data_IF_277266868380
#
_entry.id   IF_277266868380
#
_cell.length_a   1.000
_cell.length_b   1.000
_cell.length_c   1.000
_cell.angle_alpha   90.00
_cell.angle_beta   90.00
_cell.angle_gamma   90.00
#
_symmetry.space_group_name_H-M   'P 1'
#
loop_
_entity.id
_entity.type
_entity.pdbx_description
1 polymer ?
#
# COMPACT_ATOMS: atom_id res chain seq x y z
N UNK A 1 28.70 5.15 25.40
CA UNK A 1 27.89 5.91 24.16
C UNK A 1 28.46 5.42 22.78
N UNK A 2 27.56 4.17 22.53
CA UNK A 2 27.46 3.57 20.94
C UNK A 2 26.43 4.70 20.24
N UNK A 3 26.54 5.83 19.15
CA UNK A 3 26.16 6.26 18.25
C UNK A 3 26.26 5.22 17.31
N UNK A 4 25.15 4.21 17.35
CA UNK A 4 25.14 3.91 16.07
C UNK A 4 24.88 4.63 15.23
N UNK A 5 25.02 5.08 14.22
CA UNK A 5 25.00 5.65 12.98
C UNK A 5 24.37 4.92 11.88
N UNK A 6 23.09 4.69 12.28
CA UNK A 6 22.60 3.97 11.17
C UNK A 6 22.22 4.60 10.17
N UNK A 7 23.09 4.58 8.97
CA UNK A 7 23.12 4.71 7.54
C UNK A 7 21.92 4.80 6.89
N UNK A 8 20.52 5.61 7.21
CA UNK A 8 19.43 5.32 6.25
C UNK A 8 20.07 6.11 5.07
N UNK A 9 20.00 4.92 3.74
CA UNK A 9 20.29 5.44 2.32
C UNK A 9 18.91 5.75 2.01
N UNK A 10 18.83 6.92 0.91
CA UNK A 10 17.68 6.83 0.52
C UNK A 10 17.31 6.32 -0.37
N UNK A 11 15.61 5.77 -0.85
CA UNK A 11 15.59 5.04 -1.70
C UNK A 11 16.05 5.62 -3.18
N UNK A 12 16.44 4.53 -4.14
CA UNK A 12 16.65 5.30 -5.42
C UNK A 12 15.83 5.32 -6.28
N UNK A 13 15.00 5.95 -7.53
CA UNK A 13 14.16 5.95 -8.26
C UNK A 13 13.34 4.60 -8.46
N UNK A 14 14.24 3.35 -9.15
CA UNK A 14 13.69 2.38 -9.52
C UNK A 14 13.04 1.49 -7.48
N UNK A 15 13.89 1.82 -6.61
CA UNK A 15 13.00 1.43 -5.52
C UNK A 15 11.89 2.07 -4.78
N UNK A 16 12.06 3.11 -5.45
CA UNK A 16 11.11 4.37 -4.79
C UNK A 16 9.67 4.10 -6.04
N UNK A 17 10.00 3.87 -7.28
CA UNK A 17 8.63 3.11 -8.07
C UNK A 17 8.11 2.65 -7.81
N UNK A 18 8.62 1.38 -7.31
CA UNK A 18 8.47 -0.13 -6.44
C UNK A 18 7.46 0.21 -5.52
N UNK A 19 8.25 0.83 -4.27
CA UNK A 19 7.09 1.62 -3.62
C UNK A 19 5.61 2.20 -4.05
N UNK A 20 5.74 2.73 -4.95
CA UNK A 20 4.95 3.82 -5.41
C UNK A 20 3.99 2.92 -6.16
N UNK A 21 3.87 1.78 -6.79
CA UNK A 21 2.81 0.93 -6.93
C UNK A 21 2.52 0.30 -5.71
N UNK A 22 2.91 0.08 -4.86
CA UNK A 22 2.58 -0.50 -3.79
C UNK A 22 0.91 -0.27 -3.76
N UNK A 23 0.39 0.71 -3.37
CA UNK A 23 -0.77 1.51 -2.92
C UNK A 23 -1.54 0.90 -3.79
N UNK A 24 -1.33 1.45 -5.26
CA UNK A 24 -1.68 0.51 -6.38
C UNK A 24 -2.14 -0.96 -6.66
N UNK A 25 -1.12 -1.40 -6.45
CA UNK A 25 -1.68 -3.07 -6.84
C UNK A 25 -2.58 -3.62 -4.96
N UNK A 26 -2.44 -2.50 -3.98
CA UNK A 26 -3.65 -3.00 -2.82
C UNK A 26 -4.58 -2.46 -3.02
N UNK A 27 -5.08 -1.60 -4.01
CA UNK A 27 -6.11 -0.74 -4.22
C UNK A 27 -6.86 -1.81 -5.64
N UNK A 28 -6.05 -2.75 -6.58
CA UNK A 28 -6.59 -3.68 -7.33
C UNK A 28 -6.85 -4.62 -6.36
N UNK A 29 -6.22 -5.08 -5.88
CA UNK A 29 -6.32 -6.68 -4.85
C UNK A 29 -7.62 -6.53 -4.28
N UNK A 30 -7.50 -5.46 -3.52
CA UNK A 30 -8.90 -5.07 -2.77
C UNK A 30 -10.35 -5.05 -3.59
N UNK A 31 -9.98 -4.19 -4.25
CA UNK A 31 -11.30 -3.12 -5.09
C UNK A 31 -11.13 -4.71 -6.13
N UNK A 32 -10.70 -5.27 -7.14
CA UNK A 32 -11.17 -6.06 -7.71
C UNK A 32 -11.00 -7.43 -7.61
N UNK A 33 -11.44 -7.96 -5.83
CA UNK A 33 -11.52 -8.82 -5.48
C UNK A 33 -12.45 -9.58 -6.05
N UNK A 34 -13.98 -9.19 -6.94
CA UNK A 34 -15.13 -9.42 -7.53
C UNK A 34 -14.97 -9.53 -8.78
N UNK A 35 -13.80 -8.69 -9.53
CA UNK A 35 -13.56 -8.65 -11.00
C UNK A 35 -14.26 -7.19 -11.34
N UNK A 36 -14.39 -6.23 -10.66
CA UNK A 36 -15.04 -5.19 -11.17
C UNK A 36 -15.06 -4.16 -10.64
N UNK A 37 -13.84 -3.22 -11.07
CA UNK A 37 -14.27 -1.42 -10.27
C UNK A 37 -14.76 -0.40 -10.76
N UNK A 38 -15.49 -0.18 -10.28
CA UNK A 38 -16.53 0.84 -10.72
C UNK A 38 -15.38 2.38 -10.50
N UNK A 39 -16.31 3.29 -10.78
CA UNK A 39 -15.74 5.14 -11.12
C UNK A 39 -15.95 5.74 -9.56
N UNK A 40 -16.82 5.03 -8.41
CA UNK A 40 -16.95 5.03 -7.06
C UNK A 40 -15.52 4.68 -6.61
N UNK A 41 -15.35 3.39 -6.62
CA UNK A 41 -13.98 3.03 -5.93
C UNK A 41 -12.54 3.68 -6.48
N UNK A 42 -12.53 4.05 -7.18
CA UNK A 42 -11.55 5.25 -7.95
C UNK A 42 -11.67 6.10 -7.46
N UNK A 43 -12.62 6.77 -7.35
CA UNK A 43 -12.61 8.43 -6.26
C UNK A 43 -12.54 7.60 -5.10
N UNK A 44 -12.87 6.66 -4.27
CA UNK A 44 -12.49 6.70 -3.34
C UNK A 44 -10.94 6.48 -2.59
N UNK A 45 -10.34 5.90 -3.38
CA UNK A 45 -9.23 5.62 -3.52
C UNK A 45 -8.30 6.77 -3.83
N UNK A 46 -8.62 7.68 -4.79
CA UNK A 46 -8.04 9.10 -5.05
C UNK A 46 -8.07 9.85 -3.52
N UNK A 47 -9.34 10.05 -3.08
CA UNK A 47 -9.49 10.44 -1.68
C UNK A 47 -8.04 10.05 -0.64
N UNK A 48 -8.73 8.67 -0.81
CA UNK A 48 -7.75 7.70 0.54
C UNK A 48 -6.07 7.92 0.15
N UNK A 49 -6.02 8.66 -0.91
CA UNK A 49 -4.45 8.88 -1.16
C UNK A 49 -3.87 10.36 -0.76
N UNK A 50 -5.51 11.19 -0.52
CA UNK A 50 -4.81 12.63 0.11
C UNK A 50 -4.70 12.35 1.79
N UNK A 51 -5.55 11.76 2.15
CA UNK A 51 -5.72 11.53 3.87
C UNK A 51 -4.24 10.90 4.22
N UNK A 52 -3.20 11.82 4.44
CA UNK A 52 -1.66 10.97 4.65
C UNK A 52 -1.96 11.98 5.85
N UNK A 53 -2.32 12.61 6.80
CA UNK A 53 -2.55 13.05 8.34
C UNK A 53 -2.74 12.21 8.90
N UNK A 54 -3.65 10.90 8.92
CA UNK A 54 -3.85 9.81 9.46
C UNK A 54 -2.64 8.79 9.63
N UNK A 55 -1.53 8.75 8.98
CA UNK A 55 -0.71 7.59 8.99
C UNK A 55 0.60 8.47 9.88
N UNK A 56 1.47 7.26 10.17
CA UNK A 56 2.07 7.29 11.61
C UNK A 56 3.66 6.92 10.76
N UNK A 57 3.63 6.49 9.74
CA UNK A 57 4.82 6.53 9.08
C UNK A 57 5.08 7.79 8.04
N UNK A 58 6.01 8.47 8.66
CA UNK A 58 6.26 9.86 7.36
C UNK A 58 6.76 9.41 5.97
N UNK A 59 7.15 8.11 5.61
CA UNK A 59 7.78 7.81 4.58
C UNK A 59 6.73 7.44 3.76
N UNK A 60 5.66 6.48 4.58
CA UNK A 60 4.02 6.83 3.81
C UNK A 60 3.65 7.54 3.17
N UNK A 61 3.38 8.73 4.00
CA UNK A 61 2.88 10.00 3.96
C UNK A 61 3.41 10.68 2.58
N UNK A 62 4.81 10.67 2.44
CA UNK A 62 5.11 11.10 1.41
C UNK A 62 4.98 10.34 -0.11
N UNK A 63 5.10 8.85 0.27
CA UNK A 63 4.62 7.83 -0.99
C UNK A 63 3.09 8.23 -1.49
N UNK A 64 2.47 8.24 -0.37
CA UNK A 64 1.14 8.67 -1.11
C UNK A 64 0.78 10.09 -1.99
N UNK A 65 1.15 10.73 -1.24
CA UNK A 65 1.36 11.77 -2.21
C UNK A 65 2.05 11.77 -3.63
N UNK A 66 3.18 11.32 -3.61
CA UNK A 66 3.49 11.34 -4.80
C UNK A 66 2.77 10.01 -5.87
N UNK A 67 2.34 8.89 -5.20
CA UNK A 67 1.26 8.71 -5.90
C UNK A 67 0.18 8.96 -6.08
N UNK A 68 -0.53 9.78 -5.85
CA UNK A 68 -1.81 10.50 -5.84
C UNK A 68 -1.44 11.66 -7.28
N UNK A 69 -0.02 11.95 -7.13
CA UNK A 69 0.41 12.99 -7.86
C UNK A 69 0.47 12.14 -9.35
N UNK A 70 1.39 10.69 -9.49
CA UNK A 70 1.77 10.18 -10.07
C UNK A 70 0.62 9.14 -10.70
N UNK A 71 -0.97 8.89 -10.47
CA UNK A 71 -1.74 7.77 -10.30
C UNK A 71 -1.68 7.69 -12.06
N UNK A 72 -2.09 8.42 -12.75
CA UNK A 72 -2.42 8.17 -14.16
C UNK A 72 -1.36 7.37 -14.70
N UNK A 73 -0.19 7.66 -14.65
CA UNK A 73 1.20 6.74 -14.98
C UNK A 73 1.41 5.48 -14.17
N UNK A 74 1.22 5.65 -13.10
CA UNK A 74 1.88 3.85 -12.14
C UNK A 74 -0.16 3.22 -12.97
N UNK A 75 -1.32 3.71 -13.00
CA UNK A 75 -1.92 2.77 -13.57
C UNK A 75 -1.64 2.38 -15.15
N UNK A 76 -1.00 3.32 -15.65
CA UNK A 76 -0.75 2.92 -17.07
C UNK A 76 0.34 1.70 -17.22
N UNK A 77 1.30 1.86 -15.94
CA UNK A 77 2.39 1.06 -15.89
C UNK A 77 1.64 -0.68 -15.56
N UNK A 78 1.12 -0.58 -14.45
CA UNK A 78 0.41 -1.86 -14.28
C UNK A 78 -0.62 -2.09 -15.42
N UNK A 79 -1.27 -1.38 -16.19
CA UNK A 79 -1.98 -2.11 -17.14
C UNK A 79 -1.22 -2.53 -18.53
N UNK A 80 0.18 -2.06 -18.52
CA UNK A 80 1.10 -2.12 -19.39
C UNK A 80 1.78 -3.25 -19.44
N UNK A 81 2.46 -3.48 -17.65
CA UNK A 81 3.50 -4.44 -17.89
C UNK A 81 2.82 -5.76 -17.20
N UNK A 82 3.09 -7.00 -17.16
CA UNK A 82 2.89 -7.91 -16.72
C UNK A 82 3.87 -8.60 -15.17
N UNK A 83 2.68 -7.16 -14.53
CA UNK A 83 3.65 -7.02 -12.93
C UNK A 83 2.81 -8.85 -12.02
N UNK A 84 3.64 -9.36 -11.12
CA UNK A 84 2.99 -9.90 -10.51
C UNK A 84 2.56 -9.54 -9.34
N UNK A 85 1.62 -9.37 -8.75
CA UNK A 85 1.02 -8.42 -7.27
C UNK A 85 1.69 -8.66 -6.50
N UNK A 86 2.01 -9.87 -6.01
CA UNK A 86 2.59 -10.65 -4.57
C UNK A 86 3.84 -9.98 -4.25
N UNK A 87 4.56 -10.18 -5.61
CA UNK A 87 6.26 -9.84 -5.97
C UNK A 87 6.25 -7.86 -5.96
N UNK A 88 5.49 -7.26 -6.00
CA UNK A 88 5.32 -6.42 -5.41
C UNK A 88 5.08 -5.72 -4.29
N UNK A 89 4.86 -6.60 -3.77
CA UNK A 89 4.10 -6.06 -2.17
C UNK A 89 5.59 -6.72 -1.37
N UNK A 90 5.93 -8.22 -1.52
CA UNK A 90 7.15 -8.94 -1.15
C UNK A 90 8.50 -7.65 -1.08
N UNK A 91 8.59 -7.29 -2.45
CA UNK A 91 9.69 -5.99 -2.59
C UNK A 91 9.38 -4.84 -1.99
N UNK A 92 8.14 -4.32 -1.53
CA UNK A 92 8.37 -3.42 -0.98
C UNK A 92 8.63 -3.60 0.18
N UNK A 93 8.42 -4.92 0.77
CA UNK A 93 8.61 -5.25 2.26
C UNK A 93 10.25 -5.47 2.60
N UNK A 94 10.90 -5.65 1.37
CA UNK A 94 11.93 -5.86 1.48
C UNK A 94 12.73 -5.00 1.56
N UNK A 95 12.38 -3.77 0.62
CA UNK A 95 12.75 -2.17 0.68
C UNK A 95 13.09 -1.49 1.76
N UNK A 96 11.89 -2.03 2.63
CA UNK A 96 11.27 -0.88 4.43
C UNK A 96 12.14 -1.55 4.97
N UNK A 97 12.71 -2.79 4.95
CA UNK A 97 13.39 -3.30 6.31
C UNK A 97 14.69 -3.24 5.82
N UNK A 98 15.57 -3.28 4.59
CA UNK A 98 16.83 -2.43 4.47
C UNK A 98 16.94 -1.13 4.55
N UNK A 99 16.47 -0.33 4.02
CA UNK A 99 16.60 1.16 3.99
C UNK A 99 15.79 2.05 5.50
N UNK A 100 14.70 1.42 5.89
CA UNK A 100 14.62 1.95 7.49
C UNK A 100 14.43 1.29 8.40
N UNK A 101 14.61 2.14 9.42
CA UNK A 101 14.88 1.77 10.60
C UNK A 101 13.62 0.43 11.17
N UNK A 102 14.16 -0.49 12.31
CA UNK A 102 13.04 -1.70 12.27
C UNK A 102 11.60 -1.03 13.16
N UNK A 103 11.81 -0.27 13.74
CA UNK A 103 10.61 0.64 14.31
C UNK A 103 9.86 1.30 13.10
N UNK A 104 10.81 2.63 11.95
CA UNK A 104 9.75 3.11 10.40
C UNK A 104 9.40 2.17 9.69
N UNK A 105 10.35 0.51 9.58
CA UNK A 105 10.03 0.32 8.84
C UNK A 105 8.29 -0.91 9.48
N UNK A 106 8.51 -1.27 10.35
CA UNK A 106 7.18 -1.83 11.56
C UNK A 106 5.82 -0.50 10.83
N UNK A 107 6.28 0.62 11.19
CA UNK A 107 4.62 1.72 11.26
C UNK A 107 4.55 1.58 9.52
N UNK A 108 5.58 1.83 8.72
CA UNK A 108 5.18 1.64 7.18
C UNK A 108 4.45 0.85 6.82
N UNK A 109 4.75 -0.55 7.41
CA UNK A 109 3.58 -1.50 7.18
C UNK A 109 2.72 -1.96 7.25
N UNK A 110 2.55 -1.52 8.45
CA UNK A 110 1.07 -1.20 9.36
C UNK A 110 0.06 -0.63 8.83
N UNK A 111 0.75 0.86 8.56
CA UNK A 111 -0.18 2.00 7.88
C UNK A 111 -0.28 1.24 6.40
N UNK A 112 0.48 0.61 6.06
CA UNK A 112 -0.08 -0.02 4.39
C UNK A 112 -1.00 -0.74 4.89
N UNK A 113 -1.37 -1.57 5.46
CA UNK A 113 -2.06 -2.76 6.05
C UNK A 113 -3.62 -2.07 6.24
N UNK A 114 -3.20 -0.87 7.13
CA UNK A 114 -4.57 0.37 7.54
C UNK A 114 -5.23 0.76 6.08
N UNK A 115 -4.17 1.00 5.18
CA UNK A 115 -4.49 1.82 4.37
C UNK A 115 -5.38 1.03 3.27
N UNK A 116 -5.04 -0.38 2.84
CA UNK A 116 -5.73 -1.50 2.67
C UNK A 116 -7.30 -1.86 3.09
N UNK A 117 -7.41 -1.73 4.52
CA UNK A 117 -8.27 -1.83 5.18
C UNK A 117 -9.52 -0.94 4.98
N UNK A 118 -9.26 0.53 4.43
CA UNK A 118 -9.40 1.49 4.44
C UNK A 118 -10.28 1.63 2.90
N UNK A 119 -9.51 0.85 2.17
CA UNK A 119 -10.15 0.59 0.73
C UNK A 119 -11.15 -0.42 1.00
N UNK A 120 -10.50 -1.61 1.50
CA UNK A 120 -11.85 -2.55 1.74
C UNK A 120 -13.19 -2.21 2.57
N UNK A 121 -13.26 -1.34 3.51
CA UNK A 121 -14.48 -0.46 4.16
C UNK A 121 -15.08 0.27 2.92
N UNK A 122 -14.12 1.31 2.13
CA UNK A 122 -14.61 2.09 1.16
C UNK A 122 -15.72 1.44 0.24
N UNK A 123 -15.34 -0.27 -0.62
CA UNK A 123 -15.58 -0.34 -1.61
C UNK A 123 -17.00 -1.46 -1.44
N UNK A 124 -17.08 -1.85 -0.08
CA UNK A 124 -18.13 -2.94 0.16
C UNK A 124 -19.51 -2.00 -0.34
N UNK A 125 -19.65 -1.52 -1.42
CA UNK A 125 -21.29 -1.50 -2.51
C UNK A 125 -22.38 -0.90 -1.60
N UNK A 126 -22.23 0.53 -1.94
CA UNK A 126 -23.86 1.05 -1.58
C UNK A 126 -24.38 1.04 0.01
N UNK A 127 -24.01 0.18 0.97
CA UNK A 127 -25.41 0.23 2.05
C UNK A 127 -24.30 0.05 3.16
N UNK A 128 -23.37 -1.05 3.40
CA UNK A 128 -23.19 -0.88 4.98
C UNK A 128 -21.64 -0.51 5.61
N UNK A 129 -20.44 -0.40 4.52
CA UNK A 129 -19.33 -0.32 4.63
C UNK A 129 -18.76 -1.40 5.48
N UNK A 130 -19.18 -2.68 5.67
CA UNK A 130 -19.01 -4.15 6.18
C UNK A 130 -17.89 -4.66 5.53
N UNK A 131 -16.78 -4.99 5.42
CA UNK A 131 -15.61 -5.96 5.13
C UNK A 131 -16.94 -6.98 4.47
N UNK A 132 -16.63 -7.70 3.56
CA UNK A 132 -16.76 -8.94 3.36
C UNK A 132 -15.71 -10.01 3.36
N UNK A 133 -16.30 -11.16 3.02
CA UNK A 133 -15.31 -12.57 3.50
C UNK A 133 -13.88 -12.53 2.86
N UNK A 134 -14.59 -12.32 1.09
CA UNK A 134 -13.31 -12.47 0.37
C UNK A 134 -12.41 -10.88 0.26
N UNK A 135 -12.80 -10.19 0.76
CA UNK A 135 -11.95 -8.70 1.30
C UNK A 135 -11.40 -9.08 1.97
N UNK A 136 -12.07 -9.92 3.20
CA UNK A 136 -11.05 -10.14 4.82
C UNK A 136 -10.17 -11.29 4.17
N UNK A 137 -10.37 -12.08 3.65
CA UNK A 137 -9.69 -13.00 2.97
C UNK A 137 -8.33 -12.43 2.04
N UNK A 138 -8.63 -11.36 1.61
CA UNK A 138 -7.80 -10.70 0.67
C UNK A 138 -6.77 -9.56 1.71
N UNK A 139 -7.31 -9.15 2.69
CA UNK A 139 -6.40 -8.81 3.83
C UNK A 139 -5.66 -9.78 4.78
N UNK A 140 -6.16 -10.89 4.85
CA UNK A 140 -5.21 -11.40 5.62
C UNK A 140 -3.81 -11.99 4.88
N UNK A 141 -4.49 -12.10 3.30
CA UNK A 141 -3.56 -12.49 2.44
C UNK A 141 -2.04 -11.11 2.80
N UNK A 142 -2.82 -9.87 2.49
CA UNK A 142 -1.80 -8.61 2.53
C UNK A 142 -1.49 -8.89 3.32
N UNK A 143 -1.81 -8.70 4.86
CA UNK A 143 -1.17 -8.76 6.26
C UNK A 143 -0.05 -9.96 6.49
N UNK A 144 0.23 -11.72 5.63
CA UNK A 144 0.81 -12.10 5.00
C UNK A 144 1.99 -11.58 4.57
N UNK A 145 1.69 -11.37 3.82
CA UNK A 145 3.25 -10.77 2.74
C UNK A 145 3.92 -9.38 3.29
N UNK A 146 3.05 -8.34 4.12
CA UNK A 146 3.22 -7.84 4.82
C UNK A 146 4.27 -8.18 6.13
N UNK A 147 4.47 -9.74 5.87
CA UNK A 147 5.10 -10.12 7.46
C UNK A 147 4.88 -9.24 9.04
N UNK A 148 3.30 -9.26 8.60
CA UNK A 148 2.91 -8.52 9.91
C UNK A 148 2.16 -9.73 10.28
N UNK A 149 2.60 -10.62 11.17
CA UNK A 149 1.90 -11.61 12.09
C UNK A 149 0.85 -11.11 13.02
N UNK A 150 -0.38 -11.26 12.50
CA UNK A 150 -1.53 -10.83 13.47
C UNK A 150 -1.28 -12.02 15.08
N UNK A 151 -0.64 -11.47 16.16
CA UNK A 151 -0.72 -12.24 16.93
C UNK A 151 -1.62 -13.02 17.89
#
# INVERSE_FOLDING_TARGET
>A
MHETRTNIQPFSDSQWRTLSLSPVIIFLLVAAADGHIDNREKQQFVELLKETEKRRSDRLKTLLQDVARQLTDLLMVVASETLDMIDVITETVDLVEQHLEPEEALLFKQDLLDFATEIARSSGGLTSGTIDRHEQQTLDQISHYLRLNLS
#
